data_IF_867739680753
#
_entry.id   IF_867739680753
#
_cell.length_a   1.000
_cell.length_b   1.000
_cell.length_c   1.000
_cell.angle_alpha   90.00
_cell.angle_beta   90.00
_cell.angle_gamma   90.00
#
_symmetry.space_group_name_H-M   'P 1'
#
loop_
_entity.id
_entity.type
_entity.pdbx_description
1 polymer ?
#
# COMPACT_ATOMS: atom_id res chain seq x y z
N UNK A 1 37.00 -8.21 15.26
CA UNK A 1 35.83 -6.88 14.48
C UNK A 1 35.80 -6.54 12.86
N UNK A 2 34.37 -6.00 12.90
CA UNK A 2 33.56 -5.61 11.81
C UNK A 2 34.44 -4.75 11.37
N UNK A 3 34.79 -4.39 10.39
CA UNK A 3 35.28 -3.64 9.49
C UNK A 3 34.57 -2.40 9.33
N UNK A 4 34.60 -1.16 9.68
CA UNK A 4 33.62 -0.26 9.37
C UNK A 4 33.33 -0.24 7.72
N UNK A 5 34.28 -0.36 6.81
CA UNK A 5 34.21 -0.48 5.21
C UNK A 5 32.85 -0.92 5.19
N UNK A 6 33.25 -2.57 5.87
CA UNK A 6 32.41 -3.54 5.60
C UNK A 6 30.67 -3.42 6.47
N UNK A 7 30.31 -2.31 7.14
CA UNK A 7 29.14 -1.60 7.17
C UNK A 7 28.59 -0.89 6.74
N UNK A 8 29.77 -0.04 6.25
CA UNK A 8 29.49 1.38 5.00
C UNK A 8 28.50 -0.04 3.56
N UNK A 9 29.35 -0.60 3.48
CA UNK A 9 28.55 -1.79 2.61
C UNK A 9 27.19 -2.46 2.66
N UNK A 10 27.14 -2.80 4.12
CA UNK A 10 25.81 -3.25 4.55
C UNK A 10 24.95 -2.40 3.93
N UNK A 11 24.90 -0.99 4.80
CA UNK A 11 24.33 0.31 4.97
C UNK A 11 23.53 0.86 3.51
N UNK A 12 24.36 0.93 2.79
CA UNK A 12 24.34 1.25 1.18
C UNK A 12 23.34 0.22 0.24
N UNK A 13 23.71 -1.01 0.96
CA UNK A 13 23.22 -2.19 0.26
C UNK A 13 21.44 -2.28 0.67
N UNK A 14 21.31 -1.92 2.10
CA UNK A 14 20.44 -1.91 2.57
C UNK A 14 19.30 -0.62 1.93
N UNK A 15 19.83 0.40 1.85
CA UNK A 15 19.35 1.93 1.43
C UNK A 15 18.56 1.45 -0.01
N UNK A 16 19.93 0.73 -0.92
CA UNK A 16 19.41 0.34 -2.40
C UNK A 16 18.46 -0.08 -2.19
N UNK A 17 18.08 -1.44 -1.25
CA UNK A 17 16.96 -2.08 -1.32
C UNK A 17 15.36 -0.90 -1.47
N UNK A 18 15.69 -0.55 -0.45
CA UNK A 18 14.36 0.51 0.32
C UNK A 18 14.43 1.35 -1.00
N UNK A 19 15.48 2.07 -1.11
CA UNK A 19 15.01 2.95 -2.94
C UNK A 19 14.20 1.78 -3.87
N UNK A 20 14.38 1.02 -4.11
CA UNK A 20 13.61 -0.27 -5.36
C UNK A 20 12.56 -0.38 -5.10
N UNK A 21 12.12 -0.86 -3.29
CA UNK A 21 10.93 -1.45 -2.85
C UNK A 21 10.04 -0.25 -2.92
N UNK A 22 10.25 1.40 -2.34
CA UNK A 22 9.43 2.36 -2.62
C UNK A 22 9.15 2.86 -4.13
N UNK A 23 10.16 2.64 -4.84
CA UNK A 23 9.68 3.04 -5.77
C UNK A 23 9.12 2.28 -7.00
N UNK A 24 9.60 0.81 -6.59
CA UNK A 24 8.26 -0.29 -7.16
C UNK A 24 6.75 -0.23 -6.46
N UNK A 25 6.49 0.27 -5.26
CA UNK A 25 5.26 1.23 -4.55
C UNK A 25 4.54 1.58 -5.87
N UNK A 26 5.62 2.93 -5.30
CA UNK A 26 5.23 4.11 -6.13
C UNK A 26 4.56 4.17 -7.75
N UNK A 27 5.46 3.29 -8.39
CA UNK A 27 5.40 2.86 -9.91
C UNK A 27 3.55 2.16 -9.77
N UNK A 28 3.81 0.81 -8.89
CA UNK A 28 2.46 0.60 -9.21
C UNK A 28 1.28 1.12 -8.78
N UNK A 29 1.05 2.29 -7.89
CA UNK A 29 0.42 2.93 -7.53
C UNK A 29 0.06 3.88 -8.75
N UNK A 30 0.61 4.97 -9.12
CA UNK A 30 0.80 5.78 -9.72
C UNK A 30 0.70 4.94 -11.15
N UNK A 31 1.60 4.26 -11.90
CA UNK A 31 1.06 3.57 -13.67
C UNK A 31 0.64 2.16 -13.04
N UNK A 32 0.57 1.52 -12.96
CA UNK A 32 -0.63 0.23 -13.00
C UNK A 32 -1.78 0.19 -12.32
N UNK A 33 -1.90 1.40 -11.24
CA UNK A 33 -3.45 1.62 -10.89
C UNK A 33 -4.08 2.78 -10.96
N UNK A 34 -3.39 3.68 -11.52
CA UNK A 34 -3.86 5.27 -12.33
C UNK A 34 -4.55 5.71 -10.75
N UNK A 35 -3.77 5.45 -9.63
CA UNK A 35 -4.67 6.33 -8.39
C UNK A 35 -3.46 6.85 -8.09
N UNK A 36 -4.10 7.84 -7.25
CA UNK A 36 -3.35 9.00 -6.72
C UNK A 36 -2.33 8.83 -5.06
N UNK A 37 -1.30 9.02 -4.91
CA UNK A 37 -0.76 9.14 -3.80
C UNK A 37 -1.37 9.47 -2.90
N UNK A 38 -1.77 8.00 -1.79
CA UNK A 38 -2.23 8.34 -0.43
C UNK A 38 -1.55 9.23 0.61
N UNK A 39 -2.20 10.11 1.89
CA UNK A 39 -1.43 9.87 3.34
C UNK A 39 0.19 8.87 3.30
N UNK A 40 -0.70 7.45 3.72
CA UNK A 40 0.70 6.42 3.56
C UNK A 40 1.59 6.52 2.64
N UNK A 41 1.95 7.25 1.64
CA UNK A 41 3.07 7.33 0.47
C UNK A 41 3.72 7.98 0.83
N UNK A 42 3.08 9.45 1.36
CA UNK A 42 3.90 10.49 1.92
C UNK A 42 4.84 10.07 3.40
N UNK A 43 4.25 9.21 3.80
CA UNK A 43 4.75 8.84 4.95
C UNK A 43 6.13 7.81 5.17
N UNK A 44 5.68 7.46 3.74
CA UNK A 44 6.92 6.47 3.72
C UNK A 44 7.92 6.96 3.23
N UNK A 45 7.80 7.70 2.40
CA UNK A 45 8.54 8.69 1.77
C UNK A 45 9.71 9.63 2.91
N UNK A 46 8.98 10.05 3.95
CA UNK A 46 9.47 10.88 4.79
C UNK A 46 10.41 9.85 5.72
N UNK A 47 9.51 8.52 5.79
CA UNK A 47 10.78 7.20 6.37
C UNK A 47 11.85 7.23 5.70
N UNK A 48 11.90 7.06 4.03
CA UNK A 48 13.03 7.14 3.36
C UNK A 48 13.59 7.83 3.27
N UNK A 49 13.31 9.27 3.96
CA UNK A 49 14.23 10.53 3.70
C UNK A 49 15.12 10.84 5.13
N UNK A 50 14.23 10.06 6.08
CA UNK A 50 15.08 9.75 7.68
C UNK A 50 16.13 9.34 7.27
N UNK A 51 15.73 8.01 6.87
CA UNK A 51 16.79 7.02 6.51
C UNK A 51 17.93 6.97 5.66
N UNK A 52 18.02 7.82 4.84
CA UNK A 52 18.74 8.44 3.81
C UNK A 52 19.84 9.58 4.86
N UNK A 53 18.76 10.15 5.49
CA UNK A 53 19.90 11.19 6.36
C UNK A 53 20.60 10.69 7.00
N UNK A 54 20.26 9.19 8.05
CA UNK A 54 20.82 8.64 8.98
C UNK A 54 22.34 8.15 8.09
N UNK A 55 22.18 7.77 7.24
CA UNK A 55 22.98 6.92 6.47
C UNK A 55 24.28 7.92 5.71
N UNK A 56 23.85 9.33 5.60
CA UNK A 56 24.49 10.47 5.20
C UNK A 56 25.21 10.72 6.59
N UNK A 57 24.44 10.52 7.95
CA UNK A 57 25.33 11.04 9.50
C UNK A 57 26.36 10.26 9.46
N UNK A 58 25.91 8.48 8.86
CA UNK A 58 26.84 7.60 9.15
C UNK A 58 28.08 7.55 8.37
N UNK A 59 28.01 7.88 7.14
CA UNK A 59 29.05 8.32 5.94
C UNK A 59 29.93 9.32 6.42
N UNK A 60 29.16 10.35 7.29
CA UNK A 60 30.12 11.32 7.73
C UNK A 60 31.38 11.23 9.00
N UNK A 61 30.72 10.30 9.64
CA UNK A 61 30.74 9.70 10.57
C UNK A 61 32.20 8.68 10.55
N UNK A 62 32.00 7.80 9.38
CA UNK A 62 32.88 6.80 9.00
C UNK A 62 34.08 7.82 8.09
N UNK A 63 33.63 8.72 7.59
CA UNK A 63 35.10 9.88 6.75
C UNK A 63 35.85 10.50 7.73
N UNK A 64 35.62 10.62 9.25
CA UNK A 64 35.82 11.19 10.07
C UNK A 64 36.96 10.21 11.00
N UNK A 65 37.02 8.93 10.67
CA UNK A 65 37.50 7.68 11.81
C UNK A 65 36.63 7.92 12.49
N UNK A 66 35.60 8.52 13.19
CA UNK A 66 35.09 8.23 14.63
C UNK A 66 33.85 7.01 14.37
N UNK A 67 33.61 6.06 13.63
CA UNK A 67 32.92 4.91 13.66
C UNK A 67 33.71 3.77 14.29
N UNK A 68 35.10 3.70 14.06
CA UNK A 68 36.24 2.77 14.75
C UNK A 68 36.87 2.98 15.94
N UNK A 69 36.79 4.45 16.14
CA UNK A 69 37.07 4.89 16.88
C UNK A 69 36.72 5.60 17.61
N UNK A 70 36.18 5.40 18.91
CA UNK A 70 34.74 6.26 19.43
C UNK A 70 35.58 7.18 20.48
N UNK A 71 37.17 6.88 20.62
CA UNK A 71 37.63 8.20 21.81
C UNK A 71 37.94 9.30 20.79
N UNK A 72 37.88 9.58 19.53
CA UNK A 72 37.65 10.55 18.76
C UNK A 72 36.56 11.74 19.29
N UNK A 73 36.57 12.57 19.83
CA UNK A 73 35.57 13.68 20.54
C UNK A 73 35.83 15.05 20.15
N UNK A 74 34.88 15.38 18.94
CA UNK A 74 35.20 16.55 18.62
C UNK A 74 33.78 16.98 18.55
N UNK A 75 33.14 18.46 19.16
CA UNK A 75 32.17 19.00 18.68
C UNK A 75 31.29 18.79 17.48
N UNK A 76 32.10 18.74 16.10
CA UNK A 76 31.56 18.47 15.31
C UNK A 76 31.09 16.67 15.14
N UNK A 77 31.35 15.83 15.56
CA UNK A 77 31.37 14.65 15.38
C UNK A 77 29.82 13.97 16.72
N UNK A 78 30.33 15.10 17.74
CA UNK A 78 29.09 15.18 18.63
C UNK A 78 27.63 15.60 17.95
N UNK A 79 27.73 16.69 17.31
CA UNK A 79 26.34 17.18 16.14
C UNK A 79 25.99 15.97 15.32
N UNK A 80 26.88 15.30 14.50
CA UNK A 80 26.52 14.37 13.63
C UNK A 80 25.70 13.45 14.56
N UNK A 81 26.51 12.79 15.59
CA UNK A 81 26.09 11.67 16.67
C UNK A 81 24.36 11.85 16.73
N UNK A 82 24.68 13.18 17.35
CA UNK A 82 22.88 13.40 17.53
C UNK A 82 21.94 13.91 16.76
N UNK A 83 22.43 14.07 15.67
CA UNK A 83 21.40 14.01 14.11
C UNK A 83 21.40 12.80 13.63
N UNK A 84 22.39 11.69 14.02
CA UNK A 84 21.85 10.20 13.94
C UNK A 84 21.46 9.50 14.43
N UNK A 85 21.34 10.29 15.76
CA UNK A 85 19.87 9.33 16.90
C UNK A 85 18.66 9.88 16.67
N UNK A 86 18.39 11.09 16.41
CA UNK A 86 16.91 12.11 16.24
C UNK A 86 16.57 11.59 14.57
N UNK A 87 17.13 11.43 13.74
CA UNK A 87 17.12 10.82 11.98
C UNK A 87 16.40 9.21 12.19
N UNK A 88 17.46 8.33 13.15
CA UNK A 88 16.74 7.15 13.48
C UNK A 88 15.32 7.44 14.11
N UNK A 89 15.47 7.85 15.47
CA UNK A 89 14.39 7.67 16.71
C UNK A 89 13.48 8.43 16.22
N UNK A 90 13.65 9.27 15.72
CA UNK A 90 12.17 9.92 15.11
C UNK A 90 11.63 9.35 13.27
N UNK A 91 12.84 8.80 12.78
CA UNK A 91 12.59 8.09 11.00
C UNK A 91 11.87 6.72 11.50
N UNK A 92 12.19 6.29 12.50
CA UNK A 92 11.37 4.47 12.58
C UNK A 92 9.75 4.72 13.07
N UNK A 93 9.43 6.24 13.04
CA UNK A 93 7.79 6.25 13.28
C UNK A 93 6.82 6.15 12.10
N UNK A 94 7.73 7.17 11.02
CA UNK A 94 6.89 7.33 9.53
C UNK A 94 6.77 6.17 8.76
N UNK A 95 7.27 4.73 8.58
CA UNK A 95 7.02 3.44 8.41
C UNK A 95 5.45 3.27 8.98
N UNK A 96 5.41 3.18 10.55
CA UNK A 96 4.52 3.29 11.17
C UNK A 96 3.30 4.09 11.23
N UNK A 97 3.32 5.14 10.55
CA UNK A 97 1.94 5.74 10.29
C UNK A 97 1.55 5.92 8.45
N UNK A 98 2.82 5.26 8.02
CA UNK A 98 2.65 4.52 6.80
C UNK A 98 1.29 3.60 6.58
N UNK A 99 1.38 2.40 7.87
CA UNK A 99 0.89 0.97 7.82
C UNK A 99 -0.26 1.46 8.45
N UNK A 100 -0.41 2.13 9.57
CA UNK A 100 -1.69 2.69 9.76
C UNK A 100 -2.58 3.86 9.28
N UNK A 101 -2.28 4.19 8.47
CA UNK A 101 -2.65 5.16 7.10
C UNK A 101 -3.53 4.05 6.06
N UNK A 102 -2.66 3.25 6.11
CA UNK A 102 -2.98 1.98 5.16
C UNK A 102 -3.92 1.51 5.83
N UNK A 103 -3.92 0.91 7.12
CA UNK A 103 -5.68 0.46 7.64
C UNK A 103 -6.66 1.05 7.82
N UNK A 104 -6.56 2.84 7.81
CA UNK A 104 -7.87 3.66 8.06
C UNK A 104 -8.41 3.73 6.22
N UNK A 105 -7.86 3.04 5.51
CA UNK A 105 -7.93 3.28 3.90
C UNK A 105 -8.43 1.45 3.63
N UNK A 106 -8.01 0.74 4.63
CA UNK A 106 -8.63 -1.01 4.08
C UNK A 106 -9.89 -1.24 5.31
N UNK A 107 -10.07 -0.65 6.22
CA UNK A 107 -11.01 -0.76 7.42
C UNK A 107 -12.58 -0.21 6.93
N UNK A 108 -13.77 -0.80 6.95
CA UNK A 108 -15.08 0.37 5.88
C UNK A 108 -15.45 1.22 7.76
N UNK A 109 -16.20 1.91 7.74
CA UNK A 109 -17.11 2.64 8.45
C UNK A 109 -18.04 1.90 8.77
N UNK A 110 -18.26 0.64 8.48
CA UNK A 110 -19.33 -0.21 8.89
C UNK A 110 -18.92 -1.28 10.01
N UNK A 111 -17.40 -0.83 10.36
CA UNK A 111 -16.70 -2.30 11.48
C UNK A 111 -16.54 -0.56 12.90
N UNK A 112 -17.25 -0.23 13.33
CA UNK A 112 -16.89 0.92 14.57
C UNK A 112 -16.00 0.81 15.42
N UNK A 113 -16.20 -0.68 16.20
CA UNK A 113 -15.32 -1.14 17.37
C UNK A 113 -13.93 -1.27 16.53
N UNK A 114 -13.48 -1.96 15.18
CA UNK A 114 -12.31 -1.88 14.32
C UNK A 114 -11.48 -0.19 14.46
N UNK A 115 -12.60 0.60 13.87
CA UNK A 115 -12.12 1.61 13.93
C UNK A 115 -11.99 2.57 15.18
N UNK A 116 -12.82 2.35 16.16
CA UNK A 116 -12.25 2.72 17.05
C UNK A 116 -10.82 2.47 17.78
N UNK A 117 -10.40 0.93 17.68
CA UNK A 117 -9.62 0.53 17.83
C UNK A 117 -7.81 1.26 17.11
N UNK A 118 -8.71 1.57 15.74
CA UNK A 118 -7.78 1.96 15.02
C UNK A 118 -7.32 3.48 15.14
N UNK A 119 -8.12 4.02 15.64
CA UNK A 119 -7.94 5.33 16.63
C UNK A 119 -6.85 5.57 17.97
N UNK A 120 -7.16 4.61 18.33
CA UNK A 120 -6.61 4.14 19.55
C UNK A 120 -4.64 3.55 19.23
N UNK A 121 -4.77 2.81 18.20
CA UNK A 121 -3.38 2.60 17.96
C UNK A 121 -2.76 3.81 17.20
N UNK A 122 -3.34 4.56 16.49
CA UNK A 122 -2.80 6.26 15.73
C UNK A 122 -2.37 6.81 16.71
N UNK A 123 -3.25 7.31 18.01
CA UNK A 123 -3.00 8.41 19.10
C UNK A 123 -2.07 7.53 19.76
N UNK A 124 -2.07 6.23 20.13
CA UNK A 124 -0.37 5.49 21.09
C UNK A 124 0.48 5.83 19.88
N UNK A 125 0.73 5.77 18.82
CA UNK A 125 2.17 5.70 17.87
C UNK A 125 1.92 7.36 18.10
N UNK A 126 1.38 8.06 17.70
CA UNK A 126 1.70 9.49 17.28
C UNK A 126 1.90 9.48 18.84
N UNK A 127 1.82 9.42 19.99
CA UNK A 127 2.03 9.96 21.59
C UNK A 127 3.35 9.75 21.65
N UNK A 128 3.89 8.12 21.07
CA UNK A 128 5.01 8.08 21.28
C UNK A 128 6.52 8.63 20.31
N UNK A 129 5.85 8.66 19.24
CA UNK A 129 6.76 9.44 18.16
C UNK A 129 6.92 10.76 18.39
N UNK A 130 5.97 11.77 19.50
CA UNK A 130 6.18 12.91 19.97
C UNK A 130 6.67 13.00 21.65
N UNK A 131 6.82 11.80 21.83
CA UNK A 131 7.67 11.94 23.54
C UNK A 131 8.96 11.37 23.02
N UNK A 132 8.94 10.60 21.98
CA UNK A 132 10.66 10.50 21.64
C UNK A 132 11.22 11.39 21.05
N UNK A 133 10.93 12.54 19.67
CA UNK A 133 10.86 13.53 19.74
C UNK A 133 11.68 14.41 20.63
N UNK A 134 10.43 14.94 21.32
CA UNK A 134 11.18 15.52 22.31
C UNK A 134 11.83 15.33 23.59
N UNK A 135 11.78 13.71 24.07
CA UNK A 135 13.14 13.45 24.50
C UNK A 135 14.48 13.56 24.26
N UNK A 136 14.36 13.25 22.57
CA UNK A 136 15.49 13.30 21.96
C UNK A 136 16.77 14.56 22.29
N UNK A 137 15.76 15.67 21.94
CA UNK A 137 15.99 16.98 21.85
C UNK A 137 16.14 17.63 23.18
N UNK A 138 15.28 17.26 24.04
CA UNK A 138 15.52 17.93 25.17
C UNK A 138 15.58 17.13 26.68
N UNK A 139 16.62 15.75 26.70
CA UNK A 139 16.98 14.99 27.99
C UNK A 139 18.05 15.28 27.97
N UNK A 140 19.07 16.63 27.82
CA UNK A 140 20.19 17.04 28.67
C UNK A 140 19.22 18.59 29.00
N UNK A 141 18.47 18.43 29.28
CA UNK A 141 17.68 20.15 29.64
C UNK A 141 17.41 20.78 28.48
N UNK A 142 16.80 21.99 28.39
CA UNK A 142 15.87 22.85 27.82
C UNK A 142 16.96 23.58 26.67
N UNK A 143 18.07 23.52 26.94
CA UNK A 143 19.14 23.75 25.50
C UNK A 143 19.98 22.73 25.26
N UNK A 144 19.47 22.33 23.70
CA UNK A 144 19.56 21.34 23.20
C UNK A 144 21.48 21.51 23.02
N UNK A 145 21.96 22.68 22.95
CA UNK A 145 23.22 22.77 22.67
C UNK A 145 24.41 21.69 23.91
N UNK A 146 23.80 21.43 24.57
CA UNK A 146 24.27 20.60 25.71
C UNK A 146 25.02 19.03 25.29
N UNK A 147 23.53 19.14 24.33
CA UNK A 147 24.05 17.56 23.40
C UNK A 147 25.55 18.10 23.11
N UNK A 148 26.20 18.97 22.21
CA UNK A 148 27.65 18.79 22.09
C UNK A 148 28.85 19.79 22.70
N UNK A 149 28.40 20.70 23.88
CA UNK A 149 29.19 21.24 24.76
C UNK A 149 30.13 20.08 24.95
N UNK A 150 31.46 20.79 25.07
CA UNK A 150 32.06 20.41 26.18
C UNK A 150 32.37 20.95 27.40
N UNK A 151 32.11 19.98 29.13
CA UNK A 151 32.13 20.93 30.05
C UNK A 151 32.21 19.61 31.24
N UNK A 152 32.27 19.56 32.46
CA UNK A 152 32.79 18.72 33.47
C UNK A 152 31.65 17.64 33.91
N UNK A 153 30.76 17.78 33.33
CA UNK A 153 29.18 16.79 33.28
C UNK A 153 28.67 16.54 31.61
N UNK A 154 29.40 15.80 31.14
CA UNK A 154 28.72 15.41 29.69
C UNK A 154 27.36 14.55 29.97
N UNK A 155 26.70 15.41 29.25
CA UNK A 155 24.93 14.58 28.97
C UNK A 155 25.31 14.55 27.21
N UNK A 156 24.68 13.09 27.13
CA UNK A 156 24.41 13.39 25.32
C UNK A 156 23.09 12.64 25.51
N UNK A 157 22.02 12.85 24.36
CA UNK A 157 21.02 11.91 24.39
C UNK A 157 21.49 10.62 23.80
N UNK A 158 22.87 10.74 22.88
CA UNK A 158 23.30 9.20 22.02
C UNK A 158 23.75 8.39 23.10
N UNK A 159 24.33 8.78 23.99
CA UNK A 159 25.14 7.59 24.74
C UNK A 159 23.98 7.46 26.00
N UNK A 160 23.07 7.79 26.24
CA UNK A 160 22.15 7.60 27.44
C UNK A 160 21.61 6.44 27.50
N UNK A 161 22.04 5.46 27.80
CA UNK A 161 21.38 3.85 27.95
C UNK A 161 20.12 4.52 28.54
N UNK A 162 19.58 5.11 29.78
CA UNK A 162 18.31 5.14 30.04
C UNK A 162 17.47 5.83 28.91
N UNK A 163 17.64 6.51 28.55
CA UNK A 163 17.31 7.43 27.00
C UNK A 163 16.67 6.17 26.01
N UNK A 164 17.86 5.57 25.65
CA UNK A 164 17.51 4.57 24.42
C UNK A 164 17.13 3.13 24.95
N UNK A 165 16.72 2.53 25.81
CA UNK A 165 16.02 1.98 26.77
C UNK A 165 14.21 2.30 26.73
N UNK A 166 14.01 3.77 26.84
CA UNK A 166 12.98 4.06 27.15
C UNK A 166 12.37 4.10 25.67
N UNK A 167 13.25 4.71 24.47
CA UNK A 167 12.64 5.21 23.32
C UNK A 167 12.24 3.52 22.86
N UNK A 168 13.34 2.85 22.74
CA UNK A 168 13.51 1.27 22.28
C UNK A 168 11.94 0.69 23.23
N UNK A 169 11.48 0.80 24.33
CA UNK A 169 10.53 0.11 24.60
C UNK A 169 9.36 0.47 24.06
N UNK A 170 8.71 2.00 23.81
CA UNK A 170 7.85 2.93 23.01
C UNK A 170 8.12 2.24 21.56
N UNK A 171 9.20 1.90 20.78
CA UNK A 171 9.09 1.51 19.33
C UNK A 171 8.95 0.14 19.19
N UNK A 172 8.87 -1.01 20.10
CA UNK A 172 8.74 -1.77 20.10
C UNK A 172 7.89 -1.70 20.63
N UNK A 173 6.85 -1.48 21.37
CA UNK A 173 5.48 -1.59 21.85
C UNK A 173 4.83 -1.29 20.76
N UNK A 174 4.79 -0.05 19.87
CA UNK A 174 4.01 0.20 18.59
C UNK A 174 4.20 -0.59 17.65
N UNK A 175 5.61 -1.27 17.68
CA UNK A 175 5.58 -2.57 16.13
C UNK A 175 4.47 -3.56 16.95
N UNK A 176 4.55 -4.21 17.79
CA UNK A 176 3.11 -5.50 18.79
C UNK A 176 2.12 -5.10 18.28
N UNK A 177 1.65 -3.92 18.35
CA UNK A 177 0.70 -3.40 18.58
C UNK A 177 -0.06 -3.07 16.85
N UNK A 178 1.02 -2.59 16.12
CA UNK A 178 0.96 -2.37 14.54
C UNK A 178 0.32 -4.30 13.89
N UNK A 179 1.21 -5.10 14.66
CA UNK A 179 1.30 -6.54 13.82
C UNK A 179 0.13 -7.38 14.30
N UNK A 180 -0.28 -6.78 15.93
CA UNK A 180 -1.52 -7.51 16.07
C UNK A 180 -3.08 -6.30 16.17
N UNK A 181 -2.72 -5.93 15.42
CA UNK A 181 -4.10 -5.26 14.71
C UNK A 181 -4.84 -5.50 13.51
N UNK A 182 -4.10 -5.89 12.39
CA UNK A 182 -5.04 -6.73 11.45
C UNK A 182 -5.52 -7.93 12.12
N UNK A 183 -5.36 -8.66 13.06
CA UNK A 183 -5.49 -9.93 13.44
C UNK A 183 -6.72 -10.23 13.79
N UNK A 184 -7.81 -9.63 14.34
CA UNK A 184 -8.93 -9.52 14.68
C UNK A 184 -10.19 -9.38 13.29
N UNK A 185 -8.97 -8.43 12.78
CA UNK A 185 -10.61 -7.70 11.32
C UNK A 185 -9.93 -9.31 10.42
N UNK A 186 -9.16 -10.24 10.56
CA UNK A 186 -8.73 -11.18 9.57
C UNK A 186 -9.52 -12.39 9.95
N UNK A 187 -10.04 -12.50 11.52
CA UNK A 187 -10.65 -13.44 11.92
C UNK A 187 -12.38 -13.16 12.04
N UNK A 188 -12.71 -12.02 11.85
CA UNK A 188 -14.01 -11.54 11.13
C UNK A 188 -14.42 -12.16 9.72
N UNK A 189 -13.92 -11.64 8.97
CA UNK A 189 -14.11 -11.94 8.15
C UNK A 189 -13.98 -13.85 7.62
N UNK A 190 -15.07 -14.51 7.57
CA UNK A 190 -15.25 -15.74 7.15
C UNK A 190 -13.90 -16.42 6.12
N UNK A 191 -12.79 -16.84 6.31
CA UNK A 191 -12.00 -17.12 5.84
C UNK A 191 -12.39 -18.66 5.13
N UNK A 192 -12.98 -18.27 4.03
CA UNK A 192 -13.34 -19.63 2.91
C UNK A 192 -12.46 -19.66 2.19
N UNK A 193 -11.58 -18.51 1.43
CA UNK A 193 -10.88 -18.52 1.05
C UNK A 193 -9.31 -18.91 1.29
N UNK A 194 -8.69 -19.59 0.50
CA UNK A 194 -6.91 -19.63 0.74
C UNK A 194 -6.34 -18.53 0.62
N UNK A 195 -6.70 -17.79 -0.31
CA UNK A 195 -6.15 -16.32 -0.85
C UNK A 195 -5.95 -15.03 0.49
N UNK A 196 -6.50 -15.43 1.51
CA UNK A 196 -6.75 -14.34 2.24
C UNK A 196 -5.71 -14.81 3.68
N UNK A 197 -5.69 -16.20 3.89
CA UNK A 197 -4.92 -16.82 4.90
C UNK A 197 -3.65 -16.49 4.45
N UNK A 198 -3.26 -17.09 3.13
CA UNK A 198 -1.93 -16.50 2.79
C UNK A 198 -1.39 -14.63 2.98
N UNK A 199 -2.31 -14.03 2.70
CA UNK A 199 -2.45 -12.93 2.60
C UNK A 199 -2.04 -11.90 4.02
N UNK A 200 -2.88 -12.62 4.99
CA UNK A 200 -2.49 -11.95 6.42
C UNK A 200 -1.09 -13.45 7.26
N UNK A 201 -0.83 -14.61 6.46
CA UNK A 201 0.26 -14.88 6.87
C UNK A 201 1.69 -13.98 6.34
N UNK A 202 1.77 -13.36 5.25
CA UNK A 202 2.56 -12.69 4.65
C UNK A 202 2.59 -11.07 5.55
N UNK A 203 1.21 -10.99 5.91
CA UNK A 203 1.48 -9.37 6.80
C UNK A 203 2.20 -9.90 8.18
N UNK A 204 1.84 -10.96 9.04
CA UNK A 204 2.25 -11.34 10.16
C UNK A 204 3.56 -11.88 10.50
N UNK A 205 4.04 -12.85 8.87
CA UNK A 205 5.32 -12.76 8.98
C UNK A 205 6.31 -11.64 8.59
N UNK A 206 6.06 -10.47 8.25
CA UNK A 206 6.80 -9.42 8.26
C UNK A 206 6.55 -8.60 9.08
N UNK A 207 5.90 -8.54 9.81
CA UNK A 207 5.51 -8.01 11.35
C UNK A 207 6.66 -8.73 12.25
N UNK A 208 6.60 -10.08 12.48
CA UNK A 208 7.77 -10.76 13.13
C UNK A 208 9.03 -10.59 12.94
N UNK A 209 9.44 -10.72 11.44
CA UNK A 209 10.92 -9.96 10.87
C UNK A 209 11.10 -8.58 11.83
N UNK A 210 9.89 -7.29 11.79
CA UNK A 210 10.90 -6.21 12.46
C UNK A 210 10.85 -6.18 13.41
N UNK A 211 9.99 -7.07 14.44
CA UNK A 211 10.45 -6.80 15.70
C UNK A 211 11.44 -8.21 15.90
N UNK A 212 11.74 -9.17 15.50
CA UNK A 212 13.00 -9.69 15.86
C UNK A 212 14.78 -8.59 15.39
N UNK A 213 14.17 -8.04 14.63
CA UNK A 213 15.42 -6.82 14.55
C UNK A 213 15.46 -5.97 15.31
N UNK A 214 13.94 -5.42 16.19
CA UNK A 214 14.31 -4.50 17.22
C UNK A 214 14.63 -5.06 18.16
N UNK A 215 14.37 -6.61 18.12
CA UNK A 215 15.11 -7.36 19.64
C UNK A 215 16.61 -7.73 19.71
N UNK A 216 17.02 -7.69 18.46
CA UNK A 216 18.25 -8.12 18.11
C UNK A 216 19.44 -6.99 18.52
N UNK A 217 18.48 -5.79 17.76
CA UNK A 217 19.50 -4.52 18.36
C UNK A 217 19.14 -4.09 19.88
N UNK A 218 18.43 -4.56 20.28
CA UNK A 218 18.32 -4.56 21.93
C UNK A 218 19.41 -5.58 22.90
N UNK A 219 19.14 -6.34 22.19
CA UNK A 219 19.99 -7.53 22.71
C UNK A 219 22.07 -6.77 22.85
N UNK A 220 22.25 -6.46 21.32
CA UNK A 220 23.28 -6.28 21.23
C UNK A 220 23.64 -5.01 22.08
N UNK A 221 23.04 -4.07 22.02
CA UNK A 221 23.16 -2.85 22.95
C UNK A 221 23.53 -3.16 24.66
N UNK A 222 22.73 -4.16 24.71
CA UNK A 222 23.13 -4.46 26.32
C UNK A 222 23.84 -5.34 26.72
N UNK A 223 24.22 -6.17 25.44
CA UNK A 223 25.17 -7.32 26.20
C UNK A 223 26.02 -7.56 25.44
N UNK A 224 26.30 -7.12 23.90
CA UNK A 224 27.51 -6.81 22.77
C UNK A 224 28.53 -5.50 23.51
N UNK A 225 29.44 -5.62 23.60
CA UNK A 225 30.76 -4.69 23.87
C UNK A 225 31.35 -3.98 22.23
N UNK A 226 30.77 -3.95 21.18
CA UNK A 226 30.56 -3.31 20.61
C UNK A 226 29.82 -2.09 19.56
N UNK A 227 30.32 -0.95 19.76
CA UNK A 227 29.80 0.00 19.15
C UNK A 227 29.24 0.20 17.84
N UNK A 228 30.25 -0.47 17.22
CA UNK A 228 29.93 -0.49 15.59
C UNK A 228 28.84 -1.33 15.14
N UNK A 229 28.67 -2.18 16.00
CA UNK A 229 27.28 -2.83 15.68
C UNK A 229 26.00 -2.33 15.83
N UNK A 230 25.79 -1.01 16.76
CA UNK A 230 25.14 -0.08 16.91
C UNK A 230 24.03 0.86 15.41
N UNK A 231 25.44 0.78 14.74
CA UNK A 231 25.02 1.56 13.14
C UNK A 231 24.35 -0.16 12.17
N UNK A 232 24.82 -1.21 12.00
CA UNK A 232 24.10 -2.01 11.71
C UNK A 232 23.25 -2.20 12.08
N UNK A 233 22.77 -2.51 13.36
CA UNK A 233 21.53 -3.02 13.53
C UNK A 233 20.09 -1.64 13.39
N UNK A 234 20.70 -0.01 13.64
CA UNK A 234 19.53 0.70 13.52
C UNK A 234 19.27 0.71 12.15
N UNK A 235 20.69 0.82 11.00
CA UNK A 235 20.39 0.73 9.42
C UNK A 235 19.38 -0.16 9.23
N UNK A 236 19.36 -1.54 9.52
CA UNK A 236 18.51 -2.52 9.75
C UNK A 236 17.25 -2.21 9.74
N UNK A 237 17.08 -1.83 11.08
CA UNK A 237 15.55 -1.53 11.74
C UNK A 237 14.89 -0.59 10.84
N UNK A 238 15.67 0.34 10.84
CA UNK A 238 14.64 1.64 9.37
C UNK A 238 14.76 1.07 8.16
N UNK A 239 15.38 0.44 7.85
CA UNK A 239 15.62 -0.08 6.24
C UNK A 239 14.56 -1.32 6.11
N UNK A 240 14.64 -1.92 6.80
CA UNK A 240 13.73 -3.38 6.76
C UNK A 240 12.34 -2.42 7.12
N UNK A 241 11.49 -1.75 8.06
CA UNK A 241 10.17 -0.80 7.88
C UNK A 241 10.14 -0.78 7.14
N UNK A 242 11.03 0.13 6.75
CA UNK A 242 10.52 1.13 5.14
C UNK A 242 10.44 -0.26 4.22
N UNK A 243 10.98 -0.84 3.84
CA UNK A 243 11.07 -2.20 2.97
C UNK A 243 9.74 -2.88 2.99
N UNK A 244 9.39 -3.71 4.68
CA UNK A 244 7.99 -4.63 4.79
C UNK A 244 6.89 -3.87 4.60
N UNK A 245 7.26 -1.91 5.23
CA UNK A 245 6.04 -1.52 4.46
C UNK A 245 5.71 -0.93 3.06
N UNK A 246 6.78 -0.59 2.24
CA UNK A 246 6.17 -0.77 1.01
C UNK A 246 6.07 -1.98 0.45
N UNK A 247 6.03 -3.12 0.81
CA UNK A 247 5.88 -4.50 0.10
C UNK A 247 4.34 -4.54 0.55
N UNK A 248 4.14 -4.13 1.87
CA UNK A 248 2.76 -4.59 1.88
C UNK A 248 1.59 -3.89 1.05
N UNK A 249 1.81 -3.15 0.70
CA UNK A 249 0.68 -2.24 -0.19
C UNK A 249 1.09 -3.07 -1.74
N UNK A 250 2.47 -3.21 -2.06
CA UNK A 250 2.20 -4.77 -3.48
C UNK A 250 1.59 -5.15 -3.67
N UNK A 251 1.07 -6.33 -2.32
CA UNK A 251 0.98 -7.50 -2.35
C UNK A 251 -0.42 -8.00 -3.60
N UNK A 252 -1.33 -7.17 -4.22
CA UNK A 252 -2.20 -6.84 -4.94
C UNK A 252 -1.65 -7.53 -6.82
N UNK A 253 -0.72 -7.65 -6.82
CA UNK A 253 0.42 -7.13 -8.34
C UNK A 253 0.69 -8.58 -8.22
N UNK A 254 1.99 -8.63 -6.93
CA UNK A 254 2.42 -10.47 -7.38
C UNK A 254 1.36 -11.18 -8.06
N UNK A 255 -0.01 -11.32 -7.53
CA UNK A 255 -0.65 -12.40 -8.04
C UNK A 255 -0.94 -12.03 -9.63
N UNK A 256 -0.52 -10.17 -10.23
CA UNK A 256 -1.36 -10.25 -11.88
C UNK A 256 0.35 -10.88 -12.31
N UNK A 257 1.16 -10.83 -11.90
CA UNK A 257 2.67 -11.26 -12.45
C UNK A 257 2.98 -12.80 -12.19
N UNK A 258 2.32 -13.49 -11.65
CA UNK A 258 2.38 -14.58 -11.30
C UNK A 258 1.26 -15.41 -12.28
N UNK A 259 0.07 -14.67 -12.06
CA UNK A 259 -0.52 -15.10 -13.33
C UNK A 259 -0.20 -15.30 -14.53
N UNK A 260 0.28 -14.06 -15.16
CA UNK A 260 0.51 -13.71 -16.42
C UNK A 260 1.58 -14.36 -16.41
N UNK A 261 2.92 -15.40 -16.21
CA UNK A 261 3.68 -15.87 -16.16
C UNK A 261 3.20 -17.26 -16.23
N UNK A 262 2.18 -17.84 -15.59
CA UNK A 262 1.70 -19.33 -15.19
C UNK A 262 0.54 -19.33 -16.62
N UNK A 263 -0.03 -17.75 -17.56
CA UNK A 263 -0.39 -18.01 -18.80
C UNK A 263 0.74 -17.69 -20.20
N UNK A 264 1.56 -17.49 -19.73
CA UNK A 264 2.57 -17.62 -20.67
C UNK A 264 3.31 -18.92 -21.26
N UNK A 265 3.36 -19.64 -19.88
CA UNK A 265 3.84 -20.76 -19.55
C UNK A 265 2.61 -22.03 -20.49
N UNK A 266 1.58 -21.49 -20.60
CA UNK A 266 0.37 -22.46 -21.09
C UNK A 266 0.33 -22.25 -22.60
N UNK A 267 0.68 -20.91 -22.56
CA UNK A 267 0.81 -20.28 -24.16
C UNK A 267 2.21 -20.84 -24.90
N UNK A 268 2.91 -21.83 -24.62
CA UNK A 268 4.75 -21.89 -25.30
C UNK A 268 4.46 -23.36 -25.15
N UNK A 269 3.18 -24.01 -25.14
CA UNK A 269 3.35 -26.14 -25.01
C UNK A 269 2.32 -26.15 -25.99
N UNK A 270 1.73 -25.36 -26.44
CA UNK A 270 0.82 -25.83 -28.02
C UNK A 270 0.96 -24.97 -29.24
N UNK A 271 2.79 -25.57 -29.82
CA UNK A 271 2.71 -24.99 -31.68
C UNK A 271 3.34 -25.94 -31.71
N UNK A 272 3.23 -27.60 -31.83
CA UNK A 272 3.53 -28.55 -32.66
C UNK A 272 2.77 -29.43 -32.47
N UNK A 273 1.94 -29.49 -33.91
CA UNK A 273 1.83 -30.81 -34.56
C UNK A 273 0.28 -30.69 -35.09
N UNK A 274 -0.70 -30.67 -36.17
CA UNK A 274 -1.63 -31.80 -36.71
C UNK A 274 -2.88 -31.44 -36.09
N UNK A 275 -4.02 -30.94 -37.29
CA UNK A 275 -5.33 -30.40 -37.29
C UNK A 275 -5.76 -31.70 -37.39
N UNK A 276 -6.76 -32.29 -36.65
CA UNK A 276 -7.94 -33.47 -36.10
C UNK A 276 -8.85 -32.90 -36.93
N UNK A 277 -9.94 -33.82 -38.44
CA UNK A 277 -10.95 -33.42 -38.45
C UNK A 277 -11.80 -33.90 -37.48
N UNK A 278 -12.98 -32.96 -37.35
CA UNK A 278 -13.99 -33.83 -36.45
C UNK A 278 -14.86 -34.85 -37.08
N UNK A 279 -14.92 -36.23 -36.82
CA UNK A 279 -15.90 -37.12 -37.39
C UNK A 279 -17.21 -37.01 -37.37
N UNK A 280 -18.06 -36.44 -38.77
CA UNK A 280 -18.96 -36.78 -38.46
C UNK A 280 -20.11 -37.63 -38.04
N UNK A 281 -21.10 -37.56 -36.85
CA UNK A 281 -21.62 -38.65 -36.49
C UNK A 281 -23.05 -38.95 -37.48
N UNK A 282 -23.32 -39.54 -38.19
CA UNK A 282 -24.73 -39.66 -38.87
C UNK A 282 -25.87 -40.38 -37.72
N UNK A 283 -26.60 -40.13 -38.31
CA UNK A 283 -27.89 -40.50 -37.27
C UNK A 283 -28.90 -41.46 -38.37
N UNK A 284 -29.27 -42.52 -38.01
CA UNK A 284 -30.16 -42.95 -38.41
C UNK A 284 -30.98 -44.21 -37.45
N UNK A 285 -32.59 -44.37 -37.77
CA UNK A 285 -33.58 -44.32 -36.74
C UNK A 285 -33.72 -45.97 -36.34
N UNK A 286 -34.94 -45.84 -35.23
CA UNK A 286 -35.85 -47.16 -35.51
C UNK A 286 -35.83 -47.53 -33.52
N UNK A 287 -36.51 -47.98 -32.75
CA UNK A 287 -38.38 -47.76 -32.93
C UNK A 287 -39.14 -48.26 -31.81
N UNK A 288 -39.75 -47.01 -31.32
CA UNK A 288 -41.42 -47.31 -30.76
C UNK A 288 -41.49 -48.27 -29.45
N UNK A 289 -42.60 -47.35 -28.23
CA UNK A 289 -43.54 -47.88 -27.57
C UNK A 289 -43.13 -46.79 -26.50
N UNK A 290 -44.33 -46.02 -25.55
CA UNK A 290 -45.56 -45.45 -26.30
C UNK A 290 -46.60 -45.01 -24.68
N UNK A 291 -47.34 -44.18 -25.24
CA UNK A 291 -48.29 -43.91 -24.00
C UNK A 291 -47.99 -42.26 -23.90
N UNK A 292 -49.67 -41.43 -24.50
CA UNK A 292 -50.76 -41.20 -24.26
C UNK A 292 -50.59 -39.69 -23.82
N UNK A 293 -51.12 -38.76 -24.54
CA UNK A 293 -51.80 -37.23 -24.10
C UNK A 293 -51.78 -36.07 -25.12
N UNK A 294 -52.65 -36.04 -26.06
CA UNK A 294 -53.48 -35.10 -26.49
C UNK A 294 -53.28 -34.03 -26.29
N UNK A 295 -53.23 -32.78 -27.24
CA UNK A 295 -54.21 -32.24 -27.69
C UNK A 295 -53.67 -31.19 -28.86
N UNK A 296 -54.26 -31.42 -30.06
CA UNK A 296 -54.86 -29.92 -31.48
C UNK A 296 -53.68 -29.13 -31.58
N UNK A 297 -53.94 -28.35 -32.64
CA UNK A 297 -53.98 -28.22 -34.28
C UNK A 297 -53.55 -27.11 -34.91
N UNK A 298 -53.25 -26.99 -35.81
CA UNK A 298 -53.08 -25.47 -36.49
C UNK A 298 -51.66 -25.35 -37.13
N UNK A 299 -51.41 -25.73 -38.91
CA UNK A 299 -51.74 -24.58 -40.21
C UNK A 299 -50.86 -24.35 -40.21
N UNK A 300 -50.13 -24.55 -41.60
CA UNK A 300 -49.94 -23.20 -42.45
C UNK A 300 -48.60 -22.70 -43.10
N UNK A 301 -48.29 -23.51 -43.94
CA UNK A 301 -47.35 -23.21 -44.78
C UNK A 301 -46.29 -21.96 -45.11
N UNK A 302 -44.86 -22.49 -45.21
CA UNK A 302 -44.03 -22.20 -46.29
C UNK A 302 -44.26 -20.63 -46.83
N UNK A 303 -43.04 -20.06 -46.56
CA UNK A 303 -42.82 -19.22 -47.94
C UNK A 303 -41.28 -18.94 -47.71
N UNK A 304 -40.42 -19.46 -48.91
CA UNK A 304 -38.45 -19.29 -48.65
C UNK A 304 -38.97 -17.44 -49.64
N UNK A 305 -37.98 -16.83 -49.24
CA UNK A 305 -37.57 -16.06 -50.00
C UNK A 305 -35.50 -15.57 -49.95
N UNK A 306 -35.03 -16.10 -50.25
CA UNK A 306 -33.35 -15.14 -50.14
C UNK A 306 -33.09 -14.36 -51.39
N UNK A 307 -32.59 -13.12 -50.85
CA UNK A 307 -31.59 -12.24 -51.84
C UNK A 307 -30.70 -11.91 -51.17
N UNK A 308 -29.35 -11.62 -51.70
CA UNK A 308 -28.17 -11.01 -50.91
C UNK A 308 -28.22 -9.30 -51.02
N UNK A 309 -27.40 -9.37 -50.03
CA UNK A 309 -26.22 -8.10 -49.86
C UNK A 309 -26.46 -6.58 -50.98
N UNK A 310 -25.95 -5.90 -50.14
CA UNK A 310 -25.16 -4.90 -50.37
C UNK A 310 -25.36 -3.52 -49.54
N UNK A 311 -23.83 -3.37 -48.27
CA UNK A 311 -24.03 -2.31 -47.74
C UNK A 311 -23.28 -1.06 -48.45
N UNK A 312 -23.54 -0.05 -48.14
CA UNK A 312 -21.83 0.66 -46.66
C UNK A 312 -22.39 1.88 -46.17
N UNK A 313 -21.50 1.56 -45.28
CA UNK A 313 -21.01 2.73 -43.99
C UNK A 313 -22.17 3.71 -43.47
N UNK A 314 -21.72 4.59 -42.39
CA UNK A 314 -21.43 4.50 -40.64
C UNK A 314 -22.36 5.39 -40.38
N UNK A 315 -22.88 5.26 -39.08
CA UNK A 315 -23.11 6.27 -37.99
C UNK A 315 -23.64 5.49 -36.96
N UNK A 316 -22.78 5.45 -35.75
CA UNK A 316 -22.84 5.06 -34.04
C UNK A 316 -24.33 4.99 -34.12
N UNK A 317 -24.44 3.66 -33.49
CA UNK A 317 -25.11 3.27 -32.38
C UNK A 317 -24.17 3.34 -30.90
N UNK A 318 -24.88 3.10 -29.76
CA UNK A 318 -25.37 2.65 -29.23
C UNK A 318 -25.27 2.98 -27.75
N UNK A 319 -26.04 3.40 -26.87
CA UNK A 319 -26.79 3.81 -25.36
C UNK A 319 -25.56 2.60 -24.26
N UNK A 320 -24.99 3.62 -24.04
CA UNK A 320 -24.50 2.79 -22.57
C UNK A 320 -25.18 1.52 -21.66
N UNK A 321 -25.28 0.56 -21.65
CA UNK A 321 -25.77 0.16 -20.35
C UNK A 321 -25.12 -0.02 -19.32
N UNK A 322 -25.82 0.68 -18.53
CA UNK A 322 -25.13 0.84 -16.87
C UNK A 322 -26.17 -0.70 -16.19
N UNK A 323 -25.72 -1.51 -16.27
CA UNK A 323 -25.90 -2.65 -15.13
C UNK A 323 -26.09 -2.01 -13.72
N UNK A 324 -27.03 -2.09 -13.65
CA UNK A 324 -27.11 -1.30 -11.99
C UNK A 324 -27.69 -2.48 -10.85
N UNK A 325 -26.98 -3.14 -9.71
CA UNK A 325 -27.03 -3.89 -8.97
C UNK A 325 -28.08 -3.36 -8.05
N UNK A 326 -28.60 -3.32 -7.51
CA UNK A 326 -29.48 -2.94 -6.08
C UNK A 326 -28.98 -1.79 -5.04
N UNK A 327 -29.95 -0.71 -5.52
CA UNK A 327 -30.07 0.51 -5.34
C UNK A 327 -31.63 0.91 -5.22
N UNK A 328 -32.27 1.33 -3.77
CA UNK A 328 -33.59 1.75 -3.58
C UNK A 328 -34.31 2.95 -4.63
N UNK A 329 -35.00 2.65 -5.22
CA UNK A 329 -35.48 3.99 -6.33
C UNK A 329 -36.63 5.09 -5.88
N UNK A 330 -36.00 6.16 -5.37
CA UNK A 330 -37.29 6.60 -5.38
C UNK A 330 -37.84 7.34 -6.67
N UNK A 331 -39.01 7.09 -6.92
CA UNK A 331 -39.42 7.50 -7.99
C UNK A 331 -40.38 8.73 -7.37
N UNK A 332 -40.15 9.98 -7.89
CA UNK A 332 -40.62 11.55 -8.03
C UNK A 332 -41.39 11.73 -9.66
N UNK A 333 -42.40 11.76 -9.33
CA UNK A 333 -43.39 11.93 -11.14
C UNK A 333 -43.44 13.25 -10.81
N UNK A 334 -42.95 13.96 -11.81
CA UNK A 334 -42.69 15.67 -12.37
C UNK A 334 -43.52 15.21 -13.51
N UNK A 335 -44.79 15.64 -13.49
CA UNK A 335 -45.50 16.23 -14.50
C UNK A 335 -45.18 17.46 -15.27
N UNK A 336 -44.79 17.34 -16.48
CA UNK A 336 -44.01 18.97 -16.91
C UNK A 336 -45.67 18.48 -18.32
N UNK A 337 -46.28 19.78 -17.92
CA UNK A 337 -47.23 20.45 -18.75
C UNK A 337 -47.26 21.24 -19.88
N UNK A 338 -47.05 21.04 -20.83
CA UNK A 338 -46.41 21.78 -22.21
C UNK A 338 -47.35 22.62 -22.63
N UNK A 339 -48.45 24.08 -22.38
CA UNK A 339 -49.36 24.69 -23.15
C UNK A 339 -48.64 25.16 -24.38
N UNK A 340 -49.03 24.86 -25.12
CA UNK A 340 -48.53 25.51 -26.95
C UNK A 340 -49.73 26.12 -26.84
N UNK A 341 -49.62 27.40 -26.83
CA UNK A 341 -50.40 28.32 -27.59
C UNK A 341 -49.46 29.29 -29.25
N UNK A 342 -50.51 28.58 -29.73
CA UNK A 342 -50.66 28.69 -31.31
C UNK A 342 -50.81 30.47 -31.12
N UNK A 343 -49.85 30.96 -30.96
CA UNK A 343 -50.12 32.45 -31.55
C UNK A 343 -49.50 32.81 -33.54
N UNK A 344 -50.43 32.70 -34.06
CA UNK A 344 -50.34 33.13 -35.80
C UNK A 344 -49.77 34.49 -35.92
N UNK A 345 -48.64 34.99 -35.82
CA UNK A 345 -48.28 35.99 -36.56
C UNK A 345 -46.58 35.94 -37.76
N UNK A 346 -47.48 36.05 -38.74
CA UNK A 346 -46.41 36.73 -39.77
C UNK A 346 -44.93 37.36 -39.39
N UNK A 347 -43.76 37.05 -39.66
CA UNK A 347 -42.73 38.35 -40.22
C UNK A 347 -41.53 37.35 -39.37
N UNK A 348 -40.40 36.95 -39.99
CA UNK A 348 -38.96 36.76 -40.06
C UNK A 348 -38.51 37.83 -39.73
N UNK A 349 -37.07 38.11 -39.41
CA UNK A 349 -36.21 36.49 -38.79
C UNK A 349 -35.22 37.00 -37.55
N UNK A 350 -34.24 35.92 -36.72
CA UNK A 350 -33.06 36.10 -36.84
C UNK A 350 -32.71 36.42 -35.34
N UNK A 351 -31.69 35.44 -34.60
CA UNK A 351 -30.65 35.65 -33.93
C UNK A 351 -30.84 35.41 -32.75
N UNK A 352 -30.53 34.47 -31.58
CA UNK A 352 -29.79 34.42 -30.27
C UNK A 352 -30.22 35.19 -29.30
N UNK A 353 -30.38 34.53 -27.73
CA UNK A 353 -29.77 34.16 -27.02
C UNK A 353 -29.90 32.95 -25.94
N UNK A 354 -29.01 32.26 -25.03
CA UNK A 354 -28.80 32.31 -23.98
C UNK A 354 -29.97 31.60 -23.20
N UNK A 355 -29.48 30.16 -22.88
CA UNK A 355 -30.05 29.27 -21.58
C UNK A 355 -28.68 29.25 -20.89
N UNK A 356 -29.30 30.97 -19.56
CA UNK A 356 -28.49 30.71 -18.21
C UNK A 356 -29.72 29.63 -17.69
N UNK A 357 -29.87 28.32 -17.06
CA UNK A 357 -30.36 27.58 -15.67
C UNK A 357 -29.59 27.85 -14.39
N UNK A 358 -30.02 28.47 -13.72
CA UNK A 358 -29.89 28.37 -11.89
C UNK A 358 -30.42 26.99 -11.20
N UNK A 359 -29.89 26.43 -10.49
CA UNK A 359 -30.34 25.35 -9.69
C UNK A 359 -31.11 25.87 -8.18
N UNK A 360 -32.31 25.07 -8.70
CA UNK A 360 -32.64 24.43 -7.20
C UNK A 360 -33.09 23.35 -6.86
#
# INVERSE_FOLDING_TARGET
MISSRAVMGFEWSFMTLAYISVACRIYVRVVMRKARLFSADYWLIAGLLSCQGLLICDTITYSMDAMDNFTIDNVAIRKVRFATNHLFDTGIYFPKFSIIAFYFNLVPISQPKMRIALYCLAGITASFAVITFFCDWFWCGPDPSVNWAKGEQECTSFTSMTLMRLLWSMNFISEVLNVAYPIPLLATLKMTSTRKKIGLAIVFSLGVITIAVSVGRFITMVYVDNAISIYIWATAEICISVIVVALTAVRPLLRKLTNLKSTTLLTSEDQSGVQAIPPNRSRKPGTFNGGSGVYWQGTGKNHQRHAETMSPESIAGSETELNNINGITLSQNVTVSRETISNSVNGQPDYSTVHRIESV
#
